data_IF_612544559869
#
_entry.id   IF_612544559869
#
_cell.length_a   1.000
_cell.length_b   1.000
_cell.length_c   1.000
_cell.angle_alpha   90.00
_cell.angle_beta   90.00
_cell.angle_gamma   90.00
#
_symmetry.space_group_name_H-M   'P 1'
#
loop_
_entity.id
_entity.type
_entity.pdbx_description
1 polymer ?
#
# COMPACT_ATOMS: atom_id res chain seq x y z
N UNK A 1 -4.93 -31.12 10.13
CA UNK A 1 -5.79 -30.59 9.40
C UNK A 1 -5.71 -29.23 9.86
N UNK A 2 -6.06 -28.76 11.00
CA UNK A 2 -6.53 -27.30 11.00
C UNK A 2 -4.96 -26.25 10.94
N UNK A 3 -4.15 -27.03 10.80
CA UNK A 3 -2.77 -26.35 10.53
C UNK A 3 -2.70 -25.58 9.00
N UNK A 4 -3.66 -26.16 8.12
CA UNK A 4 -3.88 -25.28 6.72
C UNK A 4 -4.55 -23.98 7.03
N UNK A 5 -5.26 -24.50 7.89
CA UNK A 5 -6.13 -22.91 7.69
C UNK A 5 -5.21 -21.84 8.19
N UNK A 6 -4.32 -21.88 8.87
CA UNK A 6 -3.52 -21.17 9.90
C UNK A 6 -2.55 -20.15 8.78
N UNK A 7 -2.23 -21.21 7.51
CA UNK A 7 -1.64 -20.72 6.88
C UNK A 7 -1.80 -19.56 5.57
N UNK A 8 -3.06 -20.11 5.91
CA UNK A 8 -4.10 -19.48 4.42
C UNK A 8 -5.31 -18.32 4.60
N UNK A 9 -4.93 -18.18 6.19
CA UNK A 9 -5.91 -17.20 6.67
C UNK A 9 -5.18 -16.20 6.64
N UNK A 10 -5.77 -15.21 6.27
CA UNK A 10 -5.36 -13.49 6.27
C UNK A 10 -6.00 -12.60 7.66
N UNK A 11 -5.57 -11.78 8.11
CA UNK A 11 -6.30 -11.12 8.75
C UNK A 11 -7.20 -9.62 8.11
N UNK A 12 -8.05 -9.29 8.67
CA UNK A 12 -8.42 -8.17 8.05
C UNK A 12 -7.72 -7.36 7.16
N UNK A 13 -6.61 -6.79 8.82
CA UNK A 13 -5.66 -6.43 8.47
C UNK A 13 -5.16 -6.04 7.08
N UNK A 14 -4.82 -7.54 7.15
CA UNK A 14 -3.33 -7.88 6.42
C UNK A 14 -4.64 -7.67 4.71
N UNK A 15 -5.52 -8.02 4.79
CA UNK A 15 -6.01 -7.96 3.60
C UNK A 15 -6.14 -6.34 3.51
N UNK A 16 -6.47 -5.86 3.99
CA UNK A 16 -6.32 -3.93 3.90
C UNK A 16 -5.30 -3.86 2.90
N UNK A 17 -4.06 -4.02 3.98
CA UNK A 17 -2.62 -3.57 3.54
C UNK A 17 -2.67 -3.90 2.30
N UNK A 18 -2.79 -5.51 1.90
CA UNK A 18 -2.49 -5.73 0.61
C UNK A 18 -3.46 -5.07 -0.32
N UNK A 19 -4.93 -4.71 -0.20
CA UNK A 19 -5.24 -3.36 -1.54
C UNK A 19 -5.17 -2.69 -1.42
N UNK A 20 -4.55 -1.54 -0.27
CA UNK A 20 -4.05 -0.58 -0.22
C UNK A 20 -2.78 -0.52 -1.10
N UNK A 21 -1.64 -1.90 -0.92
CA UNK A 21 -0.01 -2.02 -1.80
C UNK A 21 -0.55 -2.17 -3.10
N UNK A 22 -1.54 -2.72 -3.59
CA UNK A 22 -2.30 -2.12 -5.07
C UNK A 22 -1.99 -1.52 -5.24
N UNK A 23 -3.41 -0.69 -4.84
CA UNK A 23 -3.88 0.47 -5.69
C UNK A 23 -2.70 1.49 -5.48
N UNK A 24 -1.65 1.69 -5.04
CA UNK A 24 -0.45 2.44 -5.00
C UNK A 24 0.32 1.72 -5.95
N UNK A 25 1.02 0.33 -6.11
CA UNK A 25 1.32 0.15 -7.50
C UNK A 25 0.52 -0.09 -8.93
N UNK A 26 -0.66 0.00 -8.82
CA UNK A 26 -1.00 0.68 -9.90
C UNK A 26 -1.13 2.34 -10.58
N UNK A 27 -1.30 2.57 -9.49
CA UNK A 27 -0.89 4.73 -9.53
C UNK A 27 0.58 4.74 -9.85
N UNK A 28 1.60 3.63 -9.62
CA UNK A 28 2.88 4.00 -10.28
C UNK A 28 4.14 3.91 -8.98
N UNK A 29 3.90 3.94 -7.93
CA UNK A 29 4.73 3.20 -6.81
C UNK A 29 5.32 1.76 -6.86
N UNK A 30 6.30 1.62 -6.98
CA UNK A 30 7.34 0.89 -6.76
C UNK A 30 6.81 -0.17 -6.02
N UNK A 31 6.83 -1.45 -6.01
CA UNK A 31 6.58 -2.37 -4.96
C UNK A 31 6.45 -2.56 -3.65
N UNK A 32 8.40 -2.02 -3.69
CA UNK A 32 8.22 -1.90 -2.45
C UNK A 32 7.74 -0.78 -1.14
N UNK A 33 7.92 0.39 -2.25
CA UNK A 33 7.73 1.41 -1.27
C UNK A 33 5.71 1.19 -1.43
N UNK A 34 5.12 0.50 -2.07
CA UNK A 34 3.68 0.29 -2.42
C UNK A 34 3.30 -0.33 -0.97
N UNK A 35 4.39 -1.26 -0.49
CA UNK A 35 3.95 -2.63 0.59
C UNK A 35 4.24 -1.31 2.05
N UNK A 36 5.49 -0.44 1.84
CA UNK A 36 5.48 0.06 2.87
C UNK A 36 4.75 1.18 3.25
N UNK A 37 4.06 1.88 2.33
CA UNK A 37 3.37 2.79 2.63
C UNK A 37 1.92 2.33 2.79
N UNK A 38 1.49 1.03 2.49
CA UNK A 38 0.02 0.32 2.93
C UNK A 38 0.30 0.12 4.08
N UNK A 39 1.30 -0.48 4.88
CA UNK A 39 1.62 -0.54 6.27
C UNK A 39 1.39 0.56 7.20
N UNK A 40 1.58 1.95 6.75
CA UNK A 40 1.38 2.83 7.44
C UNK A 40 0.16 3.97 7.63
N UNK A 41 -0.85 2.88 8.85
CA UNK A 41 -1.76 3.59 8.68
C UNK A 41 -2.03 5.18 9.05
N UNK A 42 -1.10 5.86 9.16
CA UNK A 42 -1.39 7.47 8.89
C UNK A 42 -1.20 7.69 7.75
N UNK A 43 -1.04 7.23 6.62
CA UNK A 43 -0.70 7.55 5.54
C UNK A 43 -1.81 7.38 5.09
N UNK A 44 -2.92 8.49 4.40
CA UNK A 44 -4.09 8.61 3.42
C UNK A 44 -3.76 8.11 1.78
N UNK A 45 -4.30 6.70 1.42
CA UNK A 45 -4.35 6.02 0.55
C UNK A 45 -4.58 7.69 -0.75
N UNK A 46 -6.08 7.76 -0.62
CA UNK A 46 -6.06 8.87 -1.81
C UNK A 46 -5.40 10.18 -2.51
N UNK A 47 -4.47 9.77 -0.63
CA UNK A 47 -3.67 11.70 -0.81
C UNK A 47 -2.26 10.93 -1.85
N UNK A 48 -2.23 10.20 -1.59
CA UNK A 48 -0.44 8.97 -2.18
C UNK A 48 -1.03 8.96 -3.46
N UNK A 49 -2.29 8.62 -3.73
CA UNK A 49 -2.35 8.58 -5.17
C UNK A 49 -2.67 9.63 -6.40
N UNK A 50 -3.76 10.73 -5.45
CA UNK A 50 -3.77 12.00 -5.95
C UNK A 50 -2.03 12.88 -6.46
N UNK A 51 -1.06 13.02 -5.45
CA UNK A 51 -0.23 13.11 -5.52
C UNK A 51 0.75 12.45 -6.84
N UNK A 52 0.26 11.66 -6.99
CA UNK A 52 1.28 10.92 -8.65
C UNK A 52 0.19 11.31 -9.63
N UNK A 53 -0.91 10.94 -9.42
CA UNK A 53 -1.59 11.71 -10.36
C UNK A 53 -1.79 13.07 -10.62
N UNK A 54 -0.89 14.14 -9.74
CA UNK A 54 -1.19 15.25 -10.24
C UNK A 54 0.39 15.37 -11.04
N UNK A 55 1.31 14.59 -10.99
CA UNK A 55 2.61 14.97 -11.68
C UNK A 55 3.82 15.13 -11.24
N UNK A 56 3.39 14.56 -9.47
CA UNK A 56 4.49 14.31 -8.54
C UNK A 56 5.37 13.04 -8.88
N UNK A 57 6.27 12.95 -9.25
CA UNK A 57 7.34 12.18 -9.31
C UNK A 57 7.32 10.63 -8.09
N UNK A 58 7.03 9.62 -8.05
CA UNK A 58 6.69 8.64 -7.16
C UNK A 58 7.98 9.07 -5.87
N UNK A 59 9.37 8.62 -6.40
CA UNK A 59 10.25 9.31 -5.57
C UNK A 59 9.78 10.23 -4.62
N UNK A 60 8.97 11.75 -5.17
CA UNK A 60 9.05 12.61 -4.44
C UNK A 60 8.01 12.86 -3.50
N UNK A 61 6.73 11.68 -4.35
CA UNK A 61 5.65 11.32 -3.03
C UNK A 61 5.99 10.98 -1.74
N UNK A 62 6.45 9.97 -1.85
CA UNK A 62 7.15 8.83 -0.96
C UNK A 62 7.86 9.54 -0.02
N UNK A 63 8.46 10.42 -0.13
CA UNK A 63 9.50 11.75 1.03
C UNK A 63 8.42 12.16 1.23
N UNK A 64 7.31 12.93 0.66
CA UNK A 64 6.18 13.32 1.05
C UNK A 64 5.44 12.94 2.31
N UNK A 65 5.32 11.65 1.88
CA UNK A 65 4.43 10.98 2.59
C UNK A 65 5.27 10.38 3.82
N UNK A 66 6.46 9.90 3.56
CA UNK A 66 6.91 9.39 5.04
C UNK A 66 7.83 10.41 5.62
#
# INVERSE_FOLDING_TARGET
MPAVHETTIETELERVERWRAEALSRAGYEPVDAIELAARADIDLHHAIELVERGCPVEVAVRILI
#
